data_IF_840026589990
#
_entry.id   IF_840026589990
#
_cell.length_a   1.000
_cell.length_b   1.000
_cell.length_c   1.000
_cell.angle_alpha   90.00
_cell.angle_beta   90.00
_cell.angle_gamma   90.00
#
_symmetry.space_group_name_H-M   'P 1'
#
loop_
_entity.id
_entity.type
_entity.pdbx_description
1 polymer ?
#
# COMPACT_ATOMS: atom_id res chain seq x y z
N UNK A 1 -60.74 60.88 -15.43
CA UNK A 1 -60.23 62.46 -13.97
C UNK A 1 -58.30 62.36 -14.23
N UNK A 2 -58.25 62.92 -15.97
CA UNK A 2 -57.20 63.47 -16.24
C UNK A 2 -57.33 65.36 -16.36
N UNK A 3 -56.51 65.95 -15.48
CA UNK A 3 -56.20 67.29 -15.22
C UNK A 3 -56.38 67.96 -16.24
N UNK A 4 -57.07 68.71 -16.70
CA UNK A 4 -57.16 69.81 -18.03
C UNK A 4 -55.81 70.90 -17.63
N UNK A 5 -54.68 70.77 -17.97
CA UNK A 5 -53.67 72.41 -18.23
C UNK A 5 -54.13 72.91 -19.80
N UNK A 6 -55.19 73.57 -19.74
CA UNK A 6 -54.97 74.81 -20.39
C UNK A 6 -54.17 76.11 -20.57
N UNK A 7 -52.82 75.98 -21.19
CA UNK A 7 -52.21 77.10 -21.74
C UNK A 7 -52.96 77.36 -23.00
N UNK A 8 -53.37 78.64 -22.86
CA UNK A 8 -53.81 79.41 -23.89
C UNK A 8 -52.71 80.50 -24.38
N UNK A 9 -51.94 80.39 -25.69
CA UNK A 9 -51.44 81.42 -26.34
C UNK A 9 -52.28 81.66 -27.98
N UNK A 10 -52.30 83.04 -27.63
CA UNK A 10 -53.47 83.85 -28.53
C UNK A 10 -52.75 84.45 -29.52
N UNK A 11 -52.95 84.07 -30.76
CA UNK A 11 -52.06 84.87 -31.90
C UNK A 11 -53.63 84.80 -33.44
N UNK A 12 -53.96 86.04 -33.36
CA UNK A 12 -54.98 86.08 -34.59
C UNK A 12 -53.98 86.01 -36.08
N UNK A 13 -54.87 85.37 -36.82
CA UNK A 13 -54.07 85.40 -38.42
C UNK A 13 -53.91 83.66 -38.85
N UNK A 14 -55.02 83.67 -39.84
CA UNK A 14 -55.26 82.47 -41.00
C UNK A 14 -53.73 81.64 -41.18
N UNK A 15 -54.27 80.31 -41.23
CA UNK A 15 -52.37 79.47 -41.75
C UNK A 15 -53.62 77.77 -41.10
N UNK A 16 -54.12 77.57 -42.03
CA UNK A 16 -54.19 76.34 -41.67
C UNK A 16 -53.25 75.58 -41.13
N UNK A 17 -53.41 74.72 -40.31
CA UNK A 17 -52.43 73.59 -39.73
C UNK A 17 -53.05 72.01 -39.99
N UNK A 18 -52.50 71.74 -40.75
CA UNK A 18 -52.51 70.16 -40.98
C UNK A 18 -52.44 69.33 -39.82
N UNK A 19 -53.44 68.20 -39.39
CA UNK A 19 -53.11 67.59 -37.64
C UNK A 19 -52.42 65.96 -38.75
N UNK A 20 -51.27 65.84 -38.54
CA UNK A 20 -49.97 64.74 -38.79
C UNK A 20 -50.47 63.70 -38.04
N UNK A 21 -51.20 62.90 -37.48
CA UNK A 21 -51.53 61.66 -36.46
C UNK A 21 -49.82 60.73 -36.77
N UNK A 22 -49.02 61.04 -35.69
CA UNK A 22 -47.97 60.26 -35.54
C UNK A 22 -48.36 58.67 -34.77
N UNK A 23 -47.98 57.64 -34.86
CA UNK A 23 -48.22 56.77 -34.22
C UNK A 23 -47.10 56.79 -32.57
N UNK A 24 -47.31 57.32 -32.40
CA UNK A 24 -46.32 57.09 -30.64
C UNK A 24 -46.90 55.66 -29.82
N UNK A 25 -47.66 54.92 -30.13
CA UNK A 25 -48.43 54.02 -28.94
C UNK A 25 -47.52 52.69 -29.54
N UNK A 26 -46.77 52.83 -31.65
CA UNK A 26 -46.47 51.43 -31.09
C UNK A 26 -44.62 50.96 -30.75
N UNK A 27 -43.82 52.29 -30.03
CA UNK A 27 -42.68 51.72 -29.87
C UNK A 27 -42.73 50.93 -28.06
N UNK A 28 -43.74 51.86 -27.76
CA UNK A 28 -44.01 51.45 -25.93
C UNK A 28 -44.26 49.97 -26.46
N UNK A 29 -45.04 49.31 -27.11
CA UNK A 29 -45.55 48.39 -26.85
C UNK A 29 -44.23 47.05 -27.01
N UNK A 30 -43.94 47.69 -28.01
CA UNK A 30 -42.39 46.83 -28.68
C UNK A 30 -41.53 46.44 -27.62
N UNK A 31 -41.50 47.63 -26.74
CA UNK A 31 -40.26 47.73 -25.79
C UNK A 31 -40.83 46.53 -24.37
N UNK A 32 -42.27 47.27 -23.87
CA UNK A 32 -42.86 46.28 -22.61
C UNK A 32 -42.25 44.40 -23.30
N UNK A 33 -42.94 44.32 -24.85
CA UNK A 33 -42.81 42.87 -25.22
C UNK A 33 -41.48 42.55 -25.23
N UNK A 34 -40.28 43.31 -25.39
CA UNK A 34 -39.31 42.86 -25.50
C UNK A 34 -38.77 42.94 -24.03
N UNK A 35 -38.97 43.50 -22.89
CA UNK A 35 -38.56 43.26 -21.46
C UNK A 35 -39.04 41.68 -21.36
N UNK A 36 -40.32 41.31 -21.36
CA UNK A 36 -41.44 40.37 -20.91
C UNK A 36 -40.11 38.74 -20.96
N UNK A 37 -40.48 39.23 -22.87
CA UNK A 37 -39.25 37.58 -23.27
C UNK A 37 -38.07 37.83 -22.48
N UNK A 38 -37.41 38.94 -22.59
CA UNK A 38 -35.58 39.04 -21.83
C UNK A 38 -36.06 38.62 -20.36
N UNK A 39 -37.11 38.66 -19.58
CA UNK A 39 -37.76 38.07 -17.90
C UNK A 39 -37.87 36.73 -18.43
N UNK A 40 -38.49 36.09 -19.55
CA UNK A 40 -38.53 34.89 -19.56
C UNK A 40 -37.81 34.10 -19.76
N UNK A 41 -36.83 34.77 -21.03
CA UNK A 41 -35.37 33.82 -20.86
C UNK A 41 -34.39 33.56 -19.93
N UNK A 42 -35.00 34.23 -18.74
CA UNK A 42 -33.83 34.55 -18.02
C UNK A 42 -34.37 33.39 -16.96
N UNK A 43 -35.64 33.40 -16.88
CA UNK A 43 -36.06 32.41 -15.97
C UNK A 43 -35.97 31.14 -16.66
N UNK A 44 -35.63 30.67 -17.70
CA UNK A 44 -35.79 29.51 -18.43
C UNK A 44 -34.09 28.88 -18.58
N UNK A 45 -33.46 29.86 -18.13
CA UNK A 45 -31.88 29.06 -17.79
C UNK A 45 -31.23 28.98 -16.75
N UNK A 46 -32.51 28.90 -15.91
CA UNK A 46 -31.95 28.41 -14.46
C UNK A 46 -31.72 26.96 -14.10
N UNK A 47 -31.95 26.00 -14.98
CA UNK A 47 -31.46 24.53 -14.75
C UNK A 47 -29.80 24.42 -15.52
N UNK A 48 -29.53 25.09 -15.80
CA UNK A 48 -27.75 24.42 -16.05
C UNK A 48 -26.99 24.04 -15.20
N UNK A 49 -27.17 22.72 -14.57
CA UNK A 49 -26.22 22.24 -13.39
C UNK A 49 -24.77 22.59 -14.14
N UNK A 50 -24.35 23.54 -13.00
CA UNK A 50 -22.49 24.04 -13.04
C UNK A 50 -22.12 22.29 -12.98
N UNK A 51 -21.28 22.03 -13.94
CA UNK A 51 -19.95 20.95 -13.77
C UNK A 51 -19.55 20.83 -12.60
N UNK A 52 -19.43 20.86 -11.49
CA UNK A 52 -18.80 20.48 -10.72
C UNK A 52 -17.92 19.30 -10.92
N UNK A 53 -16.59 19.65 -10.96
CA UNK A 53 -15.68 18.21 -11.07
C UNK A 53 -15.53 17.39 -10.04
N UNK A 54 -16.25 17.90 -9.25
CA UNK A 54 -15.56 16.65 -7.90
C UNK A 54 -17.01 17.05 -7.27
N UNK A 55 -17.19 15.72 -6.65
CA UNK A 55 -18.60 15.23 -5.55
C UNK A 55 -18.27 16.58 -3.94
N UNK A 56 -19.30 16.81 -3.97
CA UNK A 56 -19.49 18.08 -2.53
C UNK A 56 -19.46 16.84 -1.22
N UNK A 57 -19.04 17.32 -0.36
CA UNK A 57 -19.09 16.41 1.23
C UNK A 57 -20.49 16.18 1.65
N UNK A 58 -21.50 16.92 1.29
CA UNK A 58 -23.11 16.39 1.28
C UNK A 58 -23.50 15.35 0.28
N UNK A 59 -22.80 15.35 -1.01
CA UNK A 59 -23.19 13.95 -1.57
C UNK A 59 -22.44 13.13 -1.56
N UNK A 60 -21.12 13.03 -0.57
CA UNK A 60 -20.42 11.69 -0.09
C UNK A 60 -21.29 11.06 1.26
N UNK A 61 -21.74 11.87 1.98
CA UNK A 61 -22.36 11.27 3.05
C UNK A 61 -24.05 11.10 2.56
N UNK A 62 -24.56 11.54 1.44
CA UNK A 62 -25.92 11.68 0.67
C UNK A 62 -25.67 10.11 0.16
N UNK A 63 -24.71 9.63 -0.29
CA UNK A 63 -24.55 8.54 -1.08
C UNK A 63 -23.88 7.12 -0.17
N UNK A 64 -23.55 7.31 1.31
CA UNK A 64 -23.09 6.41 1.96
C UNK A 64 -24.69 6.04 2.61
N UNK A 65 -25.73 7.01 2.70
CA UNK A 65 -27.02 6.58 2.98
C UNK A 65 -27.49 5.77 2.06
N UNK A 66 -27.16 5.62 0.92
CA UNK A 66 -27.68 4.58 -0.14
C UNK A 66 -27.12 3.52 0.35
N UNK A 67 -26.06 3.13 0.90
CA UNK A 67 -25.87 1.79 1.59
C UNK A 67 -24.59 1.06 0.63
N UNK A 68 -23.80 1.92 -0.29
CA UNK A 68 -23.13 2.00 -0.96
C UNK A 68 -21.24 1.35 -0.50
N UNK A 69 -21.01 2.24 0.56
CA UNK A 69 -19.96 2.51 0.67
C UNK A 69 -20.27 2.58 2.85
N UNK A 70 -19.43 2.54 3.24
CA UNK A 70 -19.62 2.60 5.22
C UNK A 70 -19.09 3.74 4.74
N UNK A 71 -19.40 5.08 5.58
CA UNK A 71 -18.99 6.13 5.93
C UNK A 71 -18.48 6.49 7.77
N UNK A 72 -17.41 6.49 8.08
CA UNK A 72 -16.63 6.66 9.18
C UNK A 72 -15.79 7.40 9.61
N UNK A 73 -16.76 8.97 10.47
CA UNK A 73 -15.94 9.93 11.06
C UNK A 73 -15.03 9.35 11.74
N UNK A 74 -12.99 10.42 11.36
CA UNK A 74 -12.54 9.45 11.80
C UNK A 74 -12.19 10.13 13.88
N UNK A 75 -12.37 9.17 14.69
CA UNK A 75 -12.42 9.47 16.08
C UNK A 75 -10.98 9.10 16.76
N UNK A 76 -10.15 9.14 18.13
CA UNK A 76 -8.88 8.24 18.47
C UNK A 76 -9.45 7.35 18.90
N UNK A 77 -11.03 6.41 18.55
CA UNK A 77 -11.05 4.84 18.76
C UNK A 77 -11.06 4.51 17.24
N UNK A 78 -11.25 5.17 16.32
CA UNK A 78 -11.08 5.02 14.73
C UNK A 78 -10.40 5.04 14.34
N UNK A 79 -9.14 6.02 15.00
CA UNK A 79 -7.70 5.78 14.45
C UNK A 79 -6.77 4.90 14.95
N UNK A 80 -7.18 4.54 16.23
CA UNK A 80 -5.73 3.40 16.58
C UNK A 80 -6.74 1.81 16.39
N UNK A 81 -7.98 1.94 15.75
CA UNK A 81 -8.71 0.38 15.19
C UNK A 81 -8.17 0.16 13.72
N UNK A 82 -8.29 1.12 13.24
CA UNK A 82 -7.42 1.31 11.64
C UNK A 82 -6.62 1.26 11.39
N UNK A 83 -5.52 1.41 12.98
CA UNK A 83 -3.45 1.21 12.49
C UNK A 83 -3.62 -0.15 13.17
N UNK A 84 -4.32 -0.96 12.53
CA UNK A 84 -3.94 -2.57 13.32
C UNK A 84 -3.59 -3.07 11.79
N UNK A 85 -2.29 -3.90 11.62
CA UNK A 85 -2.12 -4.08 10.22
C UNK A 85 -2.75 -5.52 10.21
N UNK A 86 -2.69 -5.75 9.15
CA UNK A 86 -3.38 -7.52 8.25
C UNK A 86 -1.88 -7.97 8.90
N UNK A 87 -1.58 -9.26 9.25
CA UNK A 87 -0.67 -10.09 9.83
C UNK A 87 -0.26 -10.73 8.38
N UNK A 88 1.29 -10.83 8.42
CA UNK A 88 1.95 -11.15 7.56
C UNK A 88 1.76 -12.72 6.67
N UNK A 89 1.76 -12.76 5.70
CA UNK A 89 1.19 -14.30 5.32
C UNK A 89 2.49 -15.07 5.53
N UNK A 90 3.66 -14.78 5.85
CA UNK A 90 5.37 -15.31 5.60
C UNK A 90 4.86 -16.67 6.90
N UNK A 91 4.53 -16.25 7.84
CA UNK A 91 4.59 -17.18 8.77
C UNK A 91 3.29 -18.38 8.56
N UNK A 92 1.82 -17.54 8.25
CA UNK A 92 0.81 -18.24 7.78
C UNK A 92 0.60 -19.57 6.81
N UNK A 93 1.58 -18.81 5.56
CA UNK A 93 1.97 -20.02 4.84
C UNK A 93 2.77 -21.22 5.13
N UNK A 94 4.21 -20.88 5.44
CA UNK A 94 5.60 -21.71 5.60
C UNK A 94 5.66 -21.78 6.75
N UNK A 95 4.81 -22.00 7.97
CA UNK A 95 5.19 -22.00 9.42
C UNK A 95 6.17 -21.24 9.81
N UNK A 96 5.93 -21.21 11.12
CA UNK A 96 7.19 -21.04 12.28
C UNK A 96 7.79 -21.97 11.96
N UNK A 97 8.06 -22.82 11.06
CA UNK A 97 9.33 -23.84 11.00
C UNK A 97 10.86 -23.27 10.83
N UNK A 98 11.70 -23.97 11.25
CA UNK A 98 13.08 -23.43 11.30
C UNK A 98 14.32 -24.04 12.40
N UNK A 99 13.43 -24.53 13.64
CA UNK A 99 13.95 -25.75 14.61
C UNK A 99 14.78 -26.57 14.21
N UNK A 100 16.22 -26.98 14.13
CA UNK A 100 17.03 -27.64 14.08
C UNK A 100 16.77 -28.67 13.21
N UNK A 101 16.10 -28.81 11.74
CA UNK A 101 16.40 -30.15 11.37
C UNK A 101 17.89 -30.31 10.96
N UNK A 102 18.73 -30.82 11.32
CA UNK A 102 20.09 -31.46 10.91
C UNK A 102 19.69 -31.26 9.87
N UNK A 103 20.60 -30.84 8.50
CA UNK A 103 20.25 -31.33 6.55
C UNK A 103 20.47 -32.92 7.08
N UNK A 104 19.53 -33.15 5.31
CA UNK A 104 19.87 -34.78 5.64
C UNK A 104 20.97 -34.61 4.16
N UNK A 105 22.01 -35.42 4.27
CA UNK A 105 22.47 -35.81 3.24
C UNK A 105 21.90 -36.18 2.16
N UNK A 106 22.22 -35.29 0.71
CA UNK A 106 21.57 -35.91 -0.64
C UNK A 106 22.93 -36.25 -1.77
N UNK A 107 22.10 -37.08 -2.83
CA UNK A 107 22.85 -37.48 -4.02
C UNK A 107 23.89 -36.44 -4.37
N UNK A 108 24.92 -36.74 -4.59
CA UNK A 108 26.04 -35.74 -4.77
C UNK A 108 26.63 -34.83 -3.70
N UNK A 109 26.25 -34.50 -2.57
CA UNK A 109 26.92 -33.94 -1.78
C UNK A 109 28.36 -34.57 -1.25
N UNK A 110 29.06 -34.04 -0.62
CA UNK A 110 30.81 -34.48 -0.33
C UNK A 110 31.25 -34.44 0.92
N UNK A 111 31.10 -35.73 1.77
CA UNK A 111 30.97 -35.82 3.04
C UNK A 111 32.97 -35.95 3.22
N UNK A 112 33.68 -35.69 4.07
CA UNK A 112 34.84 -35.87 4.33
C UNK A 112 34.67 -36.62 5.96
N UNK A 113 35.33 -37.82 6.62
CA UNK A 113 35.38 -38.80 7.05
C UNK A 113 36.62 -39.05 8.14
N UNK A 114 36.33 -38.74 9.31
CA UNK A 114 37.91 -38.99 9.75
C UNK A 114 37.39 -40.17 10.65
N UNK A 115 38.59 -41.26 10.73
CA UNK A 115 38.42 -42.54 11.49
C UNK A 115 39.95 -42.78 12.12
N UNK A 116 39.30 -42.87 13.23
CA UNK A 116 40.47 -43.64 14.36
C UNK A 116 40.14 -44.27 14.97
N UNK A 117 41.31 -45.47 15.27
CA UNK A 117 41.36 -46.38 15.86
C UNK A 117 42.36 -46.76 17.60
N UNK A 118 42.29 -47.80 18.11
CA UNK A 118 42.93 -47.47 19.76
C UNK A 118 43.74 -48.34 18.99
N UNK A 119 44.39 -49.00 18.04
CA UNK A 119 45.35 -50.05 17.98
C UNK A 119 46.72 -49.60 17.25
N UNK A 120 47.92 -49.74 17.80
CA UNK A 120 49.24 -48.86 16.84
C UNK A 120 49.49 -49.53 15.68
N UNK A 121 48.79 -50.58 15.39
CA UNK A 121 48.83 -51.27 14.07
C UNK A 121 47.33 -51.69 13.45
N UNK A 122 46.32 -50.61 13.68
CA UNK A 122 45.48 -51.08 12.83
C UNK A 122 45.12 -50.12 11.49
N UNK A 123 44.15 -50.64 10.73
CA UNK A 123 43.41 -50.59 9.45
C UNK A 123 43.73 -49.01 9.07
N UNK A 124 43.37 -48.24 9.50
CA UNK A 124 43.45 -46.73 9.19
C UNK A 124 44.36 -46.15 10.10
N UNK A 125 45.46 -46.24 10.64
CA UNK A 125 46.49 -45.93 10.76
C UNK A 125 47.90 -45.40 9.61
N UNK A 126 47.77 -43.99 9.80
CA UNK A 126 49.09 -43.51 9.17
C UNK A 126 50.61 -42.98 10.19
N UNK A 127 51.07 -42.97 8.62
CA UNK A 127 52.60 -42.43 9.33
C UNK A 127 52.61 -41.93 10.35
N UNK A 128 51.37 -40.48 10.34
CA UNK A 128 51.81 -39.29 11.94
C UNK A 128 50.78 -39.77 12.76
N UNK A 129 50.09 -40.74 12.57
CA UNK A 129 49.05 -41.19 13.43
C UNK A 129 48.15 -42.37 13.63
N UNK A 130 47.28 -42.57 14.74
CA UNK A 130 46.16 -43.03 14.72
C UNK A 130 45.02 -43.44 14.19
N UNK A 131 44.48 -42.37 13.18
CA UNK A 131 43.59 -41.43 12.22
C UNK A 131 44.04 -41.26 10.75
N UNK A 132 42.93 -41.92 10.01
CA UNK A 132 42.82 -41.27 8.25
C UNK A 132 42.23 -40.58 8.35
N UNK A 133 41.95 -39.11 7.53
CA UNK A 133 41.16 -38.60 7.01
C UNK A 133 40.87 -38.76 5.74
N UNK A 134 39.47 -39.00 5.17
CA UNK A 134 39.46 -39.45 3.77
C UNK A 134 38.94 -38.30 3.33
N UNK A 135 39.13 -36.95 2.84
CA UNK A 135 38.31 -35.62 2.68
C UNK A 135 37.14 -35.41 1.35
N UNK A 136 37.01 -36.60 0.31
CA UNK A 136 36.43 -36.18 -0.68
C UNK A 136 35.61 -37.73 -0.96
N UNK A 137 34.60 -37.70 0.29
CA UNK A 137 33.31 -38.78 -0.12
C UNK A 137 32.24 -38.63 -0.81
N UNK A 138 31.89 -38.27 -2.10
CA UNK A 138 30.67 -37.86 -2.69
C UNK A 138 29.73 -39.22 -2.91
N UNK A 139 28.18 -38.73 -2.05
CA UNK A 139 27.51 -39.69 -2.08
C UNK A 139 27.08 -39.93 -4.00
N UNK A 140 27.18 -41.18 -4.36
CA UNK A 140 26.66 -41.71 -5.06
C UNK A 140 25.19 -41.61 -5.74
N UNK A 141 24.97 -41.83 -6.77
CA UNK A 141 23.76 -42.04 -7.13
C UNK A 141 22.75 -43.28 -6.79
N UNK A 142 23.09 -44.21 -6.20
CA UNK A 142 22.51 -45.26 -5.63
C UNK A 142 22.39 -44.71 -3.96
N UNK A 143 23.01 -43.64 -3.48
CA UNK A 143 22.77 -42.77 -2.06
C UNK A 143 23.74 -43.29 -1.42
N UNK A 144 24.78 -44.04 -1.89
CA UNK A 144 25.84 -44.67 -0.85
C UNK A 144 27.65 -44.03 -1.26
N UNK A 145 28.32 -44.08 -0.07
CA UNK A 145 29.22 -44.25 -0.23
C UNK A 145 30.31 -44.82 -0.06
N UNK A 146 31.28 -45.17 -0.86
CA UNK A 146 31.98 -46.48 -0.64
C UNK A 146 33.43 -45.63 0.21
N UNK A 147 33.52 -46.62 1.57
CA UNK A 147 34.19 -46.45 2.64
C UNK A 147 35.06 -48.02 2.24
N UNK A 148 36.58 -47.64 2.60
CA UNK A 148 37.50 -48.52 2.67
C UNK A 148 37.30 -50.19 3.21
N UNK A 149 37.29 -51.28 3.54
CA UNK A 149 36.99 -52.27 4.26
C UNK A 149 35.33 -51.94 4.92
N UNK A 150 34.79 -50.90 5.09
CA UNK A 150 33.35 -50.77 5.81
C UNK A 150 32.38 -51.00 4.08
N UNK A 151 32.96 -51.43 2.88
CA UNK A 151 32.42 -51.45 1.64
C UNK A 151 31.76 -50.11 1.39
N UNK A 152 30.52 -50.31 0.21
CA UNK A 152 29.46 -49.19 -0.06
C UNK A 152 28.45 -49.14 0.96
N UNK A 153 28.10 -47.95 1.43
CA UNK A 153 27.69 -47.50 3.22
C UNK A 153 26.21 -46.57 2.20
N UNK A 154 24.61 -46.66 2.68
CA UNK A 154 23.65 -45.76 1.80
C UNK A 154 23.45 -45.15 3.50
N UNK A 155 24.21 -43.51 2.84
CA UNK A 155 24.00 -42.64 3.45
C UNK A 155 23.06 -41.41 3.11
N UNK A 156 22.32 -41.68 1.97
CA UNK A 156 21.19 -40.45 1.49
C UNK A 156 20.17 -40.81 2.04
N UNK A 157 19.58 -39.36 2.43
CA UNK A 157 18.43 -39.29 3.50
C UNK A 157 18.49 -39.27 4.85
N UNK A 158 19.67 -39.28 5.38
CA UNK A 158 20.22 -39.11 6.74
C UNK A 158 20.76 -38.60 7.03
N UNK A 159 20.43 -37.85 8.03
CA UNK A 159 21.54 -37.06 8.93
C UNK A 159 22.81 -37.35 8.85
N UNK A 160 23.43 -35.97 9.16
CA UNK A 160 25.22 -36.47 9.51
C UNK A 160 25.49 -37.55 10.73
N UNK A 161 24.78 -37.27 11.87
CA UNK A 161 25.15 -38.13 13.14
C UNK A 161 24.52 -39.46 12.72
N UNK A 162 23.39 -39.59 12.03
CA UNK A 162 22.56 -41.13 11.73
C UNK A 162 23.92 -42.17 10.58
N UNK A 163 24.26 -40.89 9.59
CA UNK A 163 25.25 -41.17 8.70
C UNK A 163 26.45 -42.09 9.51
N UNK A 164 27.06 -40.87 10.75
CA UNK A 164 28.15 -41.92 10.80
C UNK A 164 27.90 -42.44 12.02
N UNK A 165 27.15 -42.93 12.50
CA UNK A 165 26.60 -44.46 13.31
C UNK A 165 26.53 -45.43 12.42
N UNK A 166 26.11 -45.39 11.27
CA UNK A 166 25.80 -46.52 10.27
C UNK A 166 27.23 -46.63 10.35
N UNK A 167 27.81 -46.15 9.29
CA UNK A 167 30.01 -46.45 9.02
C UNK A 167 30.30 -46.66 10.27
N UNK A 168 30.00 -46.13 11.82
CA UNK A 168 30.82 -46.75 12.69
C UNK A 168 30.23 -48.20 13.21
N UNK A 169 29.30 -48.16 12.78
CA UNK A 169 28.99 -50.19 13.07
C UNK A 169 29.26 -50.68 11.93
N UNK A 170 29.13 -50.29 10.58
CA UNK A 170 29.72 -51.11 9.45
C UNK A 170 31.39 -51.29 9.59
N UNK A 171 32.23 -50.79 10.48
CA UNK A 171 33.69 -50.51 10.55
C UNK A 171 33.85 -51.22 11.98
N UNK A 172 33.13 -51.52 12.94
CA UNK A 172 33.15 -52.42 13.50
C UNK A 172 33.40 -54.02 13.43
N UNK A 173 32.66 -54.40 12.22
CA UNK A 173 32.97 -56.10 11.46
C UNK A 173 34.33 -56.11 11.36
N UNK A 174 35.43 -54.93 10.91
CA UNK A 174 36.53 -55.02 10.39
C UNK A 174 37.63 -54.73 11.36
N UNK A 175 37.42 -53.69 12.29
CA UNK A 175 38.21 -53.46 13.38
C UNK A 175 37.29 -53.22 14.48
N UNK A 176 38.72 -53.12 15.80
CA UNK A 176 38.32 -53.16 16.94
C UNK A 176 38.50 -51.32 17.69
N UNK A 177 36.89 -50.96 17.89
CA UNK A 177 36.47 -50.09 18.51
C UNK A 177 36.66 -48.88 17.59
N UNK A 178 36.48 -48.61 16.34
CA UNK A 178 36.80 -47.48 15.71
C UNK A 178 35.57 -45.92 16.25
N UNK A 179 36.37 -44.61 16.27
CA UNK A 179 35.94 -43.56 16.27
C UNK A 179 35.55 -43.00 14.66
N UNK A 180 34.26 -42.74 14.64
CA UNK A 180 34.16 -41.71 13.21
C UNK A 180 33.59 -40.90 13.38
N UNK A 181 34.63 -39.51 13.14
CA UNK A 181 33.96 -37.99 12.45
C UNK A 181 33.09 -38.10 11.19
N UNK A 182 32.09 -37.23 10.62
CA UNK A 182 31.77 -37.11 10.05
C UNK A 182 31.19 -35.73 9.43
N UNK A 183 31.93 -35.05 8.76
CA UNK A 183 31.68 -33.71 8.66
C UNK A 183 31.07 -33.40 6.94
N UNK A 184 30.30 -32.69 6.86
CA UNK A 184 29.89 -31.99 5.10
C UNK A 184 31.23 -31.06 4.97
N UNK A 185 31.78 -31.74 3.60
CA UNK A 185 33.05 -30.64 3.24
C UNK A 185 31.97 -30.14 2.16
N UNK A 186 30.93 -30.47 1.60
CA UNK A 186 30.46 -29.53 0.10
C UNK A 186 28.95 -30.30 0.05
N UNK A 187 28.32 -29.79 0.12
CA UNK A 187 26.42 -30.00 0.20
C UNK A 187 25.98 -28.82 -0.82
N UNK A 188 25.35 -29.62 -1.98
CA UNK A 188 24.47 -29.13 -2.52
C UNK A 188 22.73 -29.09 -2.24
N UNK A 189 22.57 -30.19 -0.77
CA UNK A 189 21.58 -30.42 -0.30
C UNK A 189 21.17 -29.28 0.75
N UNK A 190 21.54 -28.17 0.74
CA UNK A 190 21.52 -27.15 2.20
C UNK A 190 21.84 -25.73 1.67
N UNK A 191 20.98 -25.43 0.56
CA UNK A 191 21.30 -24.37 0.08
C UNK A 191 19.75 -23.38 -0.17
N UNK A 192 19.70 -22.12 0.33
CA UNK A 192 18.81 -21.32 -0.24
C UNK A 192 19.43 -20.43 -1.19
N UNK A 193 18.44 -19.93 -2.05
CA UNK A 193 18.55 -18.55 -3.07
C UNK A 193 18.00 -17.31 -2.67
N UNK A 194 19.36 -16.75 -2.39
CA UNK A 194 18.85 -14.97 -2.63
C UNK A 194 18.59 -14.55 -3.39
N UNK A 195 17.83 -13.13 -3.91
CA UNK A 195 17.58 -12.54 -5.36
C UNK A 195 17.23 -11.22 -5.00
N UNK A 196 17.07 -10.26 -5.96
CA UNK A 196 16.73 -9.04 -6.03
C UNK A 196 17.32 -8.16 -5.46
N UNK A 197 17.01 -7.24 -4.26
CA UNK A 197 17.21 -5.98 -4.19
C UNK A 197 17.95 -6.19 -2.69
N UNK A 198 18.70 -6.92 -2.30
CA UNK A 198 19.57 -7.20 -1.69
C UNK A 198 21.40 -7.06 -1.95
N UNK A 199 22.25 -6.28 -1.13
CA UNK A 199 23.61 -6.24 -1.60
C UNK A 199 24.72 -7.38 -2.32
N UNK A 200 24.48 -8.40 -1.88
CA UNK A 200 25.07 -9.52 -2.95
C UNK A 200 23.97 -11.24 -2.90
N UNK A 201 23.18 -10.67 -4.21
CA UNK A 201 22.59 -12.20 -4.49
C UNK A 201 23.68 -12.76 -4.29
N UNK A 202 22.98 -14.42 -4.09
CA UNK A 202 23.69 -15.47 -4.73
C UNK A 202 22.86 -16.76 -3.99
N UNK A 203 23.88 -17.98 -3.95
CA UNK A 203 23.61 -18.91 -2.84
C UNK A 203 24.09 -18.91 -1.47
N UNK A 204 22.97 -19.54 -0.57
CA UNK A 204 23.75 -19.13 1.07
C UNK A 204 23.42 -20.25 1.69
N UNK A 205 24.39 -21.19 2.41
CA UNK A 205 24.73 -22.69 3.06
C UNK A 205 23.65 -22.11 4.49
N UNK A 206 22.67 -23.15 4.37
CA UNK A 206 21.77 -23.55 5.49
C UNK A 206 22.72 -24.40 7.13
N UNK A 207 23.80 -23.97 7.30
CA UNK A 207 24.41 -25.05 7.88
C UNK A 207 25.00 -24.50 9.38
N UNK A 208 24.33 -25.50 10.30
CA UNK A 208 24.44 -25.13 12.11
C UNK A 208 25.94 -24.64 12.29
N UNK A 209 26.65 -24.86 11.91
CA UNK A 209 28.53 -24.24 11.80
C UNK A 209 29.07 -23.19 11.81
N UNK A 210 28.22 -22.26 10.26
CA UNK A 210 28.68 -21.32 10.23
C UNK A 210 27.58 -20.71 8.78
N UNK A 211 26.84 -21.46 8.68
CA UNK A 211 25.50 -20.85 7.83
C UNK A 211 24.36 -20.29 8.38
N UNK A 212 23.32 -19.56 7.44
CA UNK A 212 22.00 -18.69 7.80
C UNK A 212 21.19 -19.76 7.92
N UNK A 213 20.81 -20.43 9.37
CA UNK A 213 19.87 -21.54 9.21
C UNK A 213 18.21 -20.17 9.35
N UNK A 214 18.04 -19.51 9.58
CA UNK A 214 16.96 -18.22 9.20
C UNK A 214 17.14 -17.60 7.94
N UNK A 215 15.64 -16.85 8.07
CA UNK A 215 15.62 -15.61 7.06
C UNK A 215 16.25 -14.64 6.95
N UNK A 216 16.31 -14.14 8.54
CA UNK A 216 17.23 -12.66 8.78
C UNK A 216 18.82 -12.77 8.85
N UNK A 217 19.37 -14.11 9.17
CA UNK A 217 20.76 -14.54 9.04
C UNK A 217 21.28 -14.90 7.56
N UNK A 218 20.15 -15.04 6.82
CA UNK A 218 20.31 -15.44 5.21
C UNK A 218 20.44 -13.98 4.88
N UNK A 219 19.75 -13.11 4.69
CA UNK A 219 19.40 -12.09 4.21
C UNK A 219 20.24 -11.10 5.02
N UNK A 220 21.16 -10.96 6.24
CA UNK A 220 22.55 -10.38 7.05
C UNK A 220 23.32 -10.72 6.05
N UNK A 221 23.67 -12.12 5.65
CA UNK A 221 25.09 -12.92 4.88
C UNK A 221 24.87 -12.07 3.30
N UNK A 222 23.49 -12.27 2.81
CA UNK A 222 23.15 -11.48 1.71
C UNK A 222 23.81 -9.96 1.61
N UNK A 223 24.21 -9.43 2.48
CA UNK A 223 24.21 -8.28 3.37
C UNK A 223 23.21 -6.64 3.22
N UNK A 224 22.14 -7.67 3.53
CA UNK A 224 20.97 -6.47 3.99
C UNK A 224 20.11 -6.23 2.97
N UNK A 225 18.88 -5.14 2.70
CA UNK A 225 18.12 -4.65 1.65
C UNK A 225 18.91 -3.73 0.92
N UNK A 226 19.23 -3.44 0.03
CA UNK A 226 19.89 -1.91 -0.86
C UNK A 226 18.68 -1.06 -0.32
N UNK A 227 17.44 -1.00 -0.21
CA UNK A 227 16.53 -0.41 -0.26
C UNK A 227 16.00 -0.28 1.43
N UNK A 228 15.00 1.03 2.01
CA UNK A 228 14.72 0.84 3.42
C UNK A 228 14.01 0.20 3.67
N UNK A 229 13.80 -0.62 4.65
CA UNK A 229 13.04 -1.94 5.23
C UNK A 229 11.77 -1.42 5.13
N UNK A 230 11.37 0.02 5.36
CA UNK A 230 9.80 0.00 5.05
C UNK A 230 9.05 0.32 3.29
N UNK A 231 9.75 -0.06 2.67
CA UNK A 231 9.69 -0.28 1.15
C UNK A 231 10.24 -1.82 0.61
N UNK A 232 10.85 -2.12 1.53
CA UNK A 232 11.63 -3.57 0.93
C UNK A 232 10.21 -4.71 1.61
N UNK A 233 9.98 -5.52 0.20
CA UNK A 233 9.31 -6.71 0.54
C UNK A 233 10.27 -8.53 0.46
N UNK A 234 9.79 -8.47 1.45
CA UNK A 234 10.82 -10.34 1.57
C UNK A 234 10.01 -11.12 1.00
N UNK A 235 10.06 -12.09 0.33
CA UNK A 235 8.71 -13.23 -0.50
C UNK A 235 9.92 -15.11 0.20
N UNK A 236 9.87 -15.48 0.27
CA UNK A 236 9.93 -16.85 0.34
C UNK A 236 8.96 -17.66 -0.24
N UNK A 237 9.79 -18.06 -1.21
CA UNK A 237 9.29 -19.38 -2.42
C UNK A 237 9.44 -20.86 -1.84
N UNK A 238 8.85 -21.72 -1.29
CA UNK A 238 9.27 -23.10 -0.92
C UNK A 238 7.93 -23.97 -1.76
N UNK A 239 9.05 -24.81 -2.91
CA UNK A 239 7.94 -25.67 -3.69
C UNK A 239 7.02 -25.04 -4.14
N UNK A 240 5.84 -25.01 -4.16
CA UNK A 240 4.22 -24.42 -4.54
C UNK A 240 4.08 -23.41 -3.43
N UNK A 241 4.48 -23.59 -2.46
CA UNK A 241 3.69 -22.46 -1.12
C UNK A 241 4.58 -21.05 -0.95
N UNK A 242 4.22 -20.13 -0.90
CA UNK A 242 5.09 -18.39 -0.99
C UNK A 242 4.05 -17.69 0.31
N UNK A 243 5.42 -17.15 0.54
CA UNK A 243 4.87 -16.17 1.65
C UNK A 243 5.38 -15.12 2.00
N UNK A 244 4.80 -14.09 2.30
CA UNK A 244 5.49 -12.22 2.07
C UNK A 244 5.20 -11.72 3.13
N UNK A 245 6.87 -10.92 3.58
CA UNK A 245 6.70 -9.72 4.63
C UNK A 245 7.02 -8.69 4.39
N UNK A 246 6.94 -7.95 4.56
CA UNK A 246 7.81 -6.36 4.87
C UNK A 246 8.92 -6.12 5.95
N UNK A 247 10.13 -5.97 5.14
CA UNK A 247 10.93 -5.88 6.01
C UNK A 247 11.34 -5.46 7.50
N UNK A 248 10.59 -4.22 7.60
CA UNK A 248 10.94 -3.63 8.62
C UNK A 248 9.90 -4.32 9.70
N UNK A 249 8.26 -5.01 9.27
CA UNK A 249 7.72 -5.92 10.39
C UNK A 249 8.47 -6.91 10.58
N UNK A 250 9.21 -7.65 9.90
CA UNK A 250 10.47 -8.27 10.46
C UNK A 250 11.20 -8.19 11.25
N UNK A 251 11.78 -6.93 11.30
CA UNK A 251 12.96 -6.21 12.32
C UNK A 251 11.97 -5.86 13.65
N UNK A 252 11.01 -5.36 13.41
CA UNK A 252 10.23 -5.59 14.50
C UNK A 252 9.69 -6.68 15.44
N UNK A 253 9.78 -7.85 14.41
CA UNK A 253 8.46 -8.70 15.37
C UNK A 253 9.38 -10.24 15.39
N UNK A 254 10.42 -10.73 15.78
CA UNK A 254 11.07 -11.63 15.80
C UNK A 254 10.51 -13.34 15.31
N UNK A 255 8.75 -13.19 15.68
CA UNK A 255 8.53 -14.43 15.54
C UNK A 255 7.98 -14.62 14.02
N UNK A 256 7.95 -13.50 13.31
CA UNK A 256 8.30 -13.84 12.03
C UNK A 256 9.36 -14.42 10.72
N UNK A 257 10.74 -14.19 12.09
CA UNK A 257 12.19 -14.94 11.51
C UNK A 257 11.44 -16.85 11.28
N UNK A 258 11.07 -16.97 9.94
CA UNK A 258 11.42 -18.62 9.90
C UNK A 258 12.84 -18.95 9.38
N UNK A 259 12.56 -20.71 9.74
CA UNK A 259 13.98 -20.94 8.90
C UNK A 259 13.84 -21.69 7.61
N UNK A 260 15.01 -21.28 7.40
CA UNK A 260 15.14 -21.53 5.59
C UNK A 260 14.87 -23.32 5.35
N UNK A 261 14.50 -23.47 4.60
CA UNK A 261 14.82 -25.38 4.48
C UNK A 261 15.90 -25.26 2.75
N UNK A 262 16.46 -26.58 2.81
CA UNK A 262 16.78 -26.46 1.24
C UNK A 262 15.98 -26.26 -0.03
N UNK A 263 16.74 -25.64 -0.48
CA UNK A 263 15.93 -25.10 -2.00
C UNK A 263 14.77 -24.32 -2.11
N UNK A 264 14.95 -23.27 -1.16
CA UNK A 264 14.07 -22.19 -0.47
C UNK A 264 14.78 -20.74 -1.33
N UNK A 265 13.57 -20.53 -2.09
CA UNK A 265 14.22 -19.09 -2.74
C UNK A 265 13.69 -18.05 -2.18
N UNK A 266 14.66 -16.73 -1.67
CA UNK A 266 13.97 -15.73 -1.01
C UNK A 266 14.40 -14.54 -1.89
N UNK A 267 13.30 -13.91 -2.28
CA UNK A 267 13.17 -12.54 -3.64
C UNK A 267 12.91 -11.48 -2.64
N UNK A 268 13.75 -10.35 -2.47
CA UNK A 268 13.77 -9.43 -1.75
C UNK A 268 13.50 -8.16 -2.84
N UNK A 269 12.42 -7.34 -3.18
CA UNK A 269 11.66 -6.37 -4.20
C UNK A 269 11.47 -5.13 -3.38
N UNK A 270 11.81 -3.65 -4.02
CA UNK A 270 11.43 -2.72 -3.36
C UNK A 270 10.08 -2.58 -4.34
N UNK A 271 9.04 -2.24 -3.16
CA UNK A 271 7.89 -2.01 -3.31
C UNK A 271 7.58 -0.78 -2.70
N UNK A 272 7.69 0.09 -3.54
CA UNK A 272 7.27 1.70 -2.93
C UNK A 272 5.87 1.86 -2.72
N UNK A 273 5.47 2.23 -1.30
CA UNK A 273 3.72 2.07 -0.82
C UNK A 273 3.37 3.31 -1.53
N UNK A 274 2.67 3.78 -1.93
CA UNK A 274 1.52 4.80 -2.45
C UNK A 274 0.58 5.50 -2.39
N UNK A 275 0.22 6.77 -2.09
CA UNK A 275 -1.46 7.00 -2.27
C UNK A 275 -1.64 7.80 -2.92
N UNK A 276 -2.78 8.42 -3.57
CA UNK A 276 -3.45 9.44 -4.20
C UNK A 276 -3.84 10.38 -3.67
N UNK A 277 -3.40 11.72 -3.53
CA UNK A 277 -4.36 12.97 -3.64
C UNK A 277 -4.92 13.35 -4.52
N UNK A 278 -6.22 14.03 -4.25
CA UNK A 278 -7.12 14.20 -5.41
C UNK A 278 -7.91 15.65 -4.60
N UNK A 279 -8.73 16.04 -5.26
CA UNK A 279 -9.54 17.46 -4.79
C UNK A 279 -9.12 19.17 -4.56
N UNK A 280 -9.55 19.56 -3.63
CA UNK A 280 -9.04 20.90 -3.34
C UNK A 280 -7.73 20.90 -2.30
N UNK A 281 -6.86 20.39 -2.99
CA UNK A 281 -5.06 20.45 -2.28
C UNK A 281 -4.44 21.13 -3.16
N UNK A 282 -3.13 21.71 -2.89
CA UNK A 282 -2.38 22.36 -3.58
C UNK A 282 -1.93 22.01 -5.02
N UNK A 283 -1.23 20.63 -4.25
CA UNK A 283 -0.97 19.64 -5.26
C UNK A 283 -1.30 18.30 -5.24
N UNK A 284 -1.67 18.19 -6.37
CA UNK A 284 -2.89 16.97 -6.66
C UNK A 284 -2.01 15.65 -7.49
N UNK A 285 -1.72 14.61 -7.22
CA UNK A 285 -1.13 13.00 -7.62
C UNK A 285 -1.05 12.32 -6.78
N UNK A 286 0.08 10.94 -7.38
CA UNK A 286 0.84 9.69 -6.42
C UNK A 286 2.02 10.38 -5.78
N UNK A 287 2.04 9.79 -4.63
CA UNK A 287 2.75 10.52 -3.70
C UNK A 287 3.31 8.98 -2.98
N UNK A 288 5.27 8.47 -2.93
CA UNK A 288 5.49 7.84 -2.11
C UNK A 288 5.62 7.98 -0.94
N UNK A 289 5.63 6.77 0.11
CA UNK A 289 5.48 7.37 1.66
C UNK A 289 7.22 7.55 1.31
N UNK A 290 7.54 8.50 2.04
CA UNK A 290 8.72 8.68 3.19
C UNK A 290 9.26 8.35 3.97
N UNK A 291 8.80 7.18 4.66
CA UNK A 291 8.73 6.46 6.29
C UNK A 291 8.00 5.63 6.60
N UNK A 292 8.18 5.26 7.79
CA UNK A 292 7.31 3.62 7.71
C UNK A 292 6.08 4.00 8.91
N UNK A 293 6.00 5.43 9.65
CA UNK A 293 5.00 5.92 10.76
C UNK A 293 4.18 6.91 9.52
N UNK A 294 3.60 6.74 8.30
CA UNK A 294 2.98 7.37 7.13
C UNK A 294 1.92 7.75 7.44
N UNK A 295 0.96 8.67 7.99
CA UNK A 295 0.15 8.81 8.75
C UNK A 295 -0.65 9.75 7.84
N UNK A 296 -2.42 10.22 7.85
CA UNK A 296 -2.58 11.24 7.14
C UNK A 296 -2.50 12.39 7.12
N UNK A 297 -2.23 13.25 8.31
CA UNK A 297 -1.62 14.73 8.35
C UNK A 297 0.24 14.29 7.39
N UNK A 298 0.85 13.51 7.35
CA UNK A 298 1.92 13.47 6.33
C UNK A 298 1.79 13.09 5.29
N UNK A 299 0.54 13.15 4.39
CA UNK A 299 -0.72 12.90 3.00
C UNK A 299 -0.57 14.60 3.19
N UNK A 300 -1.29 14.99 3.59
CA UNK A 300 -1.82 16.42 3.88
C UNK A 300 -0.94 17.01 3.48
N UNK A 301 0.29 16.97 4.38
CA UNK A 301 1.63 17.88 4.12
C UNK A 301 2.20 17.56 2.74
N UNK A 302 2.53 16.26 2.33
CA UNK A 302 3.30 16.12 1.71
C UNK A 302 2.52 16.64 0.12
N UNK A 303 1.35 17.21 -0.18
CA UNK A 303 0.19 17.47 -1.17
C UNK A 303 0.56 19.35 -1.30
N UNK A 304 1.10 19.80 -0.18
CA UNK A 304 1.34 21.24 -0.15
C UNK A 304 -0.08 21.93 1.14
N UNK A 305 -0.46 20.41 1.15
CA UNK A 305 -2.02 21.21 2.18
C UNK A 305 -3.44 21.50 1.40
N UNK A 306 -3.88 21.75 2.04
CA UNK A 306 -5.38 22.33 1.51
C UNK A 306 -5.32 23.74 1.20
N UNK A 307 -6.19 23.84 -0.08
CA UNK A 307 -6.22 25.11 -1.06
C UNK A 307 -7.33 25.82 0.40
N UNK A 308 -6.69 26.96 0.69
CA UNK A 308 -7.65 27.85 1.87
C UNK A 308 -8.69 28.39 1.43
N UNK A 309 -8.28 29.00 -0.15
CA UNK A 309 -9.99 29.44 -0.62
C UNK A 309 -10.92 28.22 -1.17
N UNK A 310 -10.78 27.64 -1.47
CA UNK A 310 -11.32 26.42 -2.26
C UNK A 310 -11.65 25.18 -1.37
N UNK A 311 -11.12 24.63 -0.35
CA UNK A 311 -11.08 23.85 0.52
C UNK A 311 -11.86 23.42 1.39
N UNK A 312 -12.77 22.57 1.31
CA UNK A 312 -13.73 22.50 2.31
C UNK A 312 -12.86 21.58 4.04
N UNK A 313 -12.57 22.20 5.09
CA UNK A 313 -11.91 21.34 6.40
C UNK A 313 -12.37 20.03 7.03
N UNK A 314 -14.12 20.59 6.84
CA UNK A 314 -14.93 19.49 7.21
C UNK A 314 -15.16 18.11 6.24
N UNK A 315 -14.45 18.23 4.78
CA UNK A 315 -14.19 17.45 4.05
C UNK A 315 -12.81 16.54 3.33
N UNK A 316 -12.40 16.21 4.19
CA UNK A 316 -11.28 15.48 3.82
C UNK A 316 -11.41 14.05 4.04
N UNK A 317 -11.37 13.34 2.96
CA UNK A 317 -11.95 11.85 2.67
C UNK A 317 -10.78 10.95 2.68
N UNK A 318 -10.63 10.08 3.03
CA UNK A 318 -9.83 8.59 3.18
C UNK A 318 -10.72 7.08 2.63
N UNK A 319 -10.57 7.32 1.30
CA UNK A 319 -11.69 6.07 0.28
C UNK A 319 -10.06 4.56 0.85
N UNK A 320 -10.73 3.52 1.12
CA UNK A 320 -9.89 2.21 1.44
C UNK A 320 -11.04 1.19 1.37
N UNK A 321 -10.59 -0.08 0.69
CA UNK A 321 -11.13 -1.47 1.63
C UNK A 321 -10.74 -1.38 2.37
N UNK A 322 -11.75 -1.98 3.53
CA UNK A 322 -11.35 -2.49 5.09
C UNK A 322 -11.79 -3.97 5.57
N UNK A 323 -10.78 -4.58 6.14
CA UNK A 323 -11.22 -6.05 7.09
C UNK A 323 -12.48 -5.77 7.77
N UNK A 324 -13.27 -6.74 7.22
CA UNK A 324 -14.45 -6.42 8.04
C UNK A 324 -14.49 -6.94 9.70
N UNK A 325 -13.69 -7.63 9.81
CA UNK A 325 -13.18 -7.21 11.43
C UNK A 325 -12.94 -6.16 12.25
N UNK A 326 -12.53 -5.08 11.26
CA UNK A 326 -11.80 -4.07 11.55
C UNK A 326 -13.13 -2.97 11.54
N UNK A 327 -14.39 -3.34 10.18
CA UNK A 327 -15.34 -1.91 10.40
C UNK A 327 -16.05 -3.02 11.56
N UNK A 328 -16.26 -4.11 12.14
CA UNK A 328 -17.18 -4.64 12.89
C UNK A 328 -16.77 -4.13 14.10
N UNK A 329 -15.38 -4.00 14.72
CA UNK A 329 -15.06 -3.36 16.02
C UNK A 329 -15.65 -2.04 15.77
N UNK A 330 -15.31 -1.45 14.71
CA UNK A 330 -16.14 0.34 14.64
C UNK A 330 -17.46 0.21 15.05
N UNK A 331 -18.29 -0.60 14.38
CA UNK A 331 -19.58 -0.40 14.56
C UNK A 331 -19.93 -0.81 16.19
N UNK A 332 -19.59 -1.95 16.60
CA UNK A 332 -19.62 -2.42 17.94
C UNK A 332 -19.49 -1.60 19.05
N UNK A 333 -18.71 -0.81 18.76
CA UNK A 333 -18.12 0.61 19.59
C UNK A 333 -19.94 1.82 19.41
N UNK A 334 -19.92 1.65 18.06
CA UNK A 334 -20.87 2.66 18.10
C UNK A 334 -22.44 2.00 17.59
N UNK A 335 -22.61 0.95 18.60
CA UNK A 335 -23.70 0.27 19.01
C UNK A 335 -24.68 -0.43 17.59
N UNK A 336 -23.92 -0.27 16.22
CA UNK A 336 -24.51 -0.77 15.07
C UNK A 336 -24.36 -1.96 15.22
N UNK A 337 -25.45 -2.80 14.02
CA UNK A 337 -25.31 -3.98 13.77
C UNK A 337 -24.04 -4.67 13.16
N UNK A 338 -23.56 -5.62 13.34
CA UNK A 338 -22.61 -6.19 12.55
C UNK A 338 -22.40 -6.52 11.24
N UNK A 339 -21.62 -6.15 10.19
CA UNK A 339 -22.01 -6.69 8.80
C UNK A 339 -21.43 -7.99 9.13
N UNK A 340 -22.28 -8.51 7.91
CA UNK A 340 -21.96 -10.20 7.66
C UNK A 340 -21.15 -10.33 5.87
N UNK A 341 -20.38 -9.88 5.92
CA UNK A 341 -19.74 -9.69 4.89
C UNK A 341 -18.09 -10.62 4.78
N UNK A 342 -18.00 -11.33 3.92
CA UNK A 342 -16.33 -12.03 3.64
C UNK A 342 -15.19 -11.46 3.15
N UNK A 343 -16.02 -10.61 2.27
CA UNK A 343 -15.42 -9.09 1.36
C UNK A 343 -15.00 -7.77 2.00
N UNK A 344 -14.11 -7.84 1.46
CA UNK A 344 -13.68 -5.69 1.86
C UNK A 344 -14.38 -5.01 1.67
N UNK A 345 -15.20 -4.41 3.05
CA UNK A 345 -15.53 -3.49 2.80
C UNK A 345 -15.44 -1.86 2.23
N UNK A 346 -15.70 -1.23 0.92
CA UNK A 346 -15.56 -0.13 0.60
C UNK A 346 -15.74 1.12 2.11
N UNK A 347 -15.15 1.53 2.64
CA UNK A 347 -14.78 2.46 3.44
C UNK A 347 -14.40 3.68 3.49
N UNK A 348 -14.95 4.48 3.44
CA UNK A 348 -14.99 6.56 3.40
C UNK A 348 -14.57 6.81 4.70
N UNK A 349 -13.38 7.13 5.48
CA UNK A 349 -13.03 7.48 6.38
C UNK A 349 -13.67 9.09 6.30
N UNK A 350 -14.22 10.35 6.89
CA UNK A 350 -14.34 11.52 7.00
C UNK A 350 -13.45 12.07 8.24
N UNK A 351 -12.21 13.01 7.64
CA UNK A 351 -11.54 13.95 8.29
C UNK A 351 -12.02 15.19 8.92
N UNK A 352 -12.32 15.71 9.96
CA UNK A 352 -12.41 17.36 9.89
C UNK A 352 -11.42 17.67 10.80
N UNK A 353 -11.21 18.94 9.75
CA UNK A 353 -10.23 19.48 10.48
C UNK A 353 -10.62 21.52 10.37
N UNK A 354 -12.03 21.38 10.75
CA UNK A 354 -12.74 22.82 11.47
C UNK A 354 -12.25 22.87 12.89
N UNK A 355 -11.97 21.65 13.61
CA UNK A 355 -11.45 21.50 14.92
C UNK A 355 -10.16 20.91 14.77
N UNK A 356 -9.46 21.56 15.70
CA UNK A 356 -8.14 21.46 16.20
C UNK A 356 -7.89 19.89 16.84
N UNK A 357 -8.95 19.23 16.93
CA UNK A 357 -9.13 18.07 17.59
C UNK A 357 -8.45 17.25 16.52
N UNK A 358 -8.86 17.63 15.25
CA UNK A 358 -8.99 16.84 13.73
C UNK A 358 -7.28 16.65 13.27
N UNK A 359 -5.79 17.41 13.59
CA UNK A 359 -5.22 17.64 13.56
C UNK A 359 -4.46 16.19 14.35
N UNK A 360 -4.43 15.96 15.47
CA UNK A 360 -4.27 15.13 16.20
C UNK A 360 -4.86 13.68 15.64
N UNK A 361 -5.86 14.13 15.45
CA UNK A 361 -6.91 12.23 14.85
C UNK A 361 -5.88 12.08 13.45
N UNK A 362 -5.59 12.54 12.66
CA UNK A 362 -4.80 12.93 11.44
C UNK A 362 -3.14 12.19 11.55
N UNK A 363 -2.93 12.34 12.63
CA UNK A 363 -1.50 12.28 13.34
C UNK A 363 -0.96 10.58 13.37
N UNK A 364 -2.52 10.02 13.80
CA UNK A 364 -2.37 9.02 14.83
C UNK A 364 -3.10 8.02 13.86
N UNK A 365 -3.74 8.64 12.73
CA UNK A 365 -4.19 7.45 11.74
C UNK A 365 -3.25 6.91 10.59
N UNK A 366 -2.99 5.91 10.47
CA UNK A 366 -1.86 5.47 9.63
C UNK A 366 -2.80 5.35 8.36
N UNK A 367 -1.79 5.49 7.17
CA UNK A 367 -1.86 5.35 6.09
C UNK A 367 -2.01 4.05 5.42
N UNK A 368 -2.21 3.06 4.47
CA UNK A 368 -1.72 2.29 3.68
C UNK A 368 -1.94 2.33 2.49
N UNK A 369 -0.55 1.51 1.74
CA UNK A 369 -0.53 1.49 0.48
C UNK A 369 -1.85 1.58 -0.88
N UNK A 370 -1.74 2.44 -1.61
CA UNK A 370 -2.88 2.52 -2.12
C UNK A 370 -4.39 3.49 -2.12
N UNK A 371 -4.04 4.24 -0.67
CA UNK A 371 -5.37 4.82 0.14
C UNK A 371 -5.24 5.99 -1.07
N UNK A 372 -6.22 6.55 -0.66
CA UNK A 372 -7.08 7.46 -1.82
C UNK A 372 -7.18 8.67 -1.02
N UNK A 373 -7.06 9.69 -0.81
CA UNK A 373 -7.39 10.77 0.01
C UNK A 373 -8.13 11.90 -1.02
N UNK A 374 -9.21 12.30 -0.55
CA UNK A 374 -9.87 12.95 -1.70
C UNK A 374 -10.35 14.64 -0.55
N UNK A 375 -10.19 15.65 -1.18
CA UNK A 375 -10.46 16.57 -0.50
C UNK A 375 -11.44 17.67 -1.32
N UNK A 376 -12.76 17.57 -0.48
CA UNK A 376 -13.97 17.93 -1.52
C UNK A 376 -13.97 19.69 -1.23
N UNK A 377 -14.73 20.47 -2.25
CA UNK A 377 -14.70 22.06 -2.52
C UNK A 377 -15.49 22.79 -1.72
N UNK A 378 -15.43 23.40 -0.52
CA UNK A 378 -16.23 24.57 -0.06
C UNK A 378 -17.35 24.79 -0.90
N UNK A 379 -18.49 25.31 -0.08
CA UNK A 379 -19.73 25.45 -0.74
C UNK A 379 -19.64 26.54 -1.19
N UNK A 380 -18.87 27.89 -1.32
CA UNK A 380 -18.80 29.43 -1.49
C UNK A 380 -18.09 29.62 -2.64
N UNK A 381 -17.35 28.69 -2.86
CA UNK A 381 -16.96 28.92 -3.94
C UNK A 381 -17.56 28.73 -5.81
N UNK A 382 -18.92 28.28 -5.75
CA UNK A 382 -19.96 28.17 -6.87
C UNK A 382 -20.35 29.48 -7.05
N UNK A 383 -20.51 30.76 -6.34
CA UNK A 383 -21.48 31.76 -6.64
C UNK A 383 -20.48 32.79 -7.19
N UNK A 384 -18.80 32.91 -6.96
CA UNK A 384 -18.22 33.42 -7.60
C UNK A 384 -17.65 32.95 -9.03
N UNK A 385 -17.95 31.32 -9.54
CA UNK A 385 -17.99 31.15 -10.53
C UNK A 385 -19.40 31.60 -11.42
N UNK A 386 -20.62 32.11 -10.99
CA UNK A 386 -21.38 32.32 -11.50
C UNK A 386 -21.37 33.92 -11.59
N UNK A 387 -20.95 35.19 -11.05
CA UNK A 387 -20.77 36.06 -10.93
C UNK A 387 -19.31 36.66 -11.80
N UNK A 388 -18.93 35.83 -12.05
CA UNK A 388 -16.84 35.96 -13.11
C UNK A 388 -17.97 36.59 -14.18
N UNK A 389 -19.05 35.49 -14.81
CA UNK A 389 -19.54 36.54 -16.16
C UNK A 389 -20.25 37.42 -15.99
N UNK A 390 -21.17 37.57 -15.29
CA UNK A 390 -21.69 38.96 -14.69
C UNK A 390 -21.26 40.05 -14.69
N UNK A 391 -19.80 40.24 -13.88
CA UNK A 391 -19.12 41.45 -13.54
C UNK A 391 -18.91 41.59 -15.27
N UNK A 392 -18.34 40.84 -16.26
CA UNK A 392 -17.95 41.24 -17.38
C UNK A 392 -19.49 41.70 -18.42
N UNK A 393 -19.92 41.59 -17.82
CA UNK A 393 -21.85 42.08 -19.21
C UNK A 393 -22.26 43.44 -18.38
N UNK A 394 -21.58 43.73 -17.35
CA UNK A 394 -21.83 44.60 -16.31
C UNK A 394 -21.25 45.49 -16.70
N UNK A 395 -19.67 45.95 -17.30
CA UNK A 395 -18.84 46.24 -17.84
C UNK A 395 -19.11 46.72 -19.21
N UNK A 396 -19.50 45.52 -19.76
CA UNK A 396 -19.50 45.90 -21.26
C UNK A 396 -20.73 46.49 -21.95
N UNK A 397 -22.09 46.74 -20.79
CA UNK A 397 -23.05 47.52 -20.64
C UNK A 397 -22.88 49.22 -20.43
N UNK A 398 -21.74 49.06 -19.42
CA UNK A 398 -21.40 50.40 -18.87
C UNK A 398 -20.14 50.97 -20.12
N UNK A 399 -19.88 49.96 -21.05
CA UNK A 399 -18.98 50.67 -22.13
C UNK A 399 -19.91 51.08 -23.84
N UNK A 400 -21.31 50.53 -23.60
CA UNK A 400 -22.18 50.36 -24.86
C UNK A 400 -22.51 51.85 -24.42
N UNK A 401 -23.28 52.39 -23.52
CA UNK A 401 -23.71 53.29 -22.63
C UNK A 401 -23.12 54.92 -22.55
N UNK A 402 -21.38 54.55 -22.68
CA UNK A 402 -20.83 55.94 -23.43
C UNK A 402 -20.60 56.51 -24.75
N UNK A 403 -21.19 55.33 -25.55
CA UNK A 403 -21.14 55.47 -26.78
C UNK A 403 -22.27 56.06 -27.42
N UNK A 404 -23.21 56.38 -26.73
CA UNK A 404 -24.54 56.37 -27.29
C UNK A 404 -24.90 57.98 -26.44
N UNK A 405 -24.29 58.87 -26.50
CA UNK A 405 -24.22 59.75 -26.10
C UNK A 405 -24.00 61.41 -27.27
#
# INVERSE_FOLDING_TARGET
MADEDCLAVTKRGGGQVACGRRPAYALGRRLCALAVVLVAAAGLAGCTLVPGETPMASSVSAQAADNRFELITIDPFVADTATRRTEPSLVSALGRGGGTRSPKLEVGDTVQATIWESLDAGLYTSATGRSTTIDRLVIDSDGAVFIPYAGRVRIAGKTVEEARRIIQTRLERETVRPQVELRIATGRGARAMVAGAVAKPGLYDLGLADGAGTLMETLTAAGGSAQPPYRTEVTVVRGTRRGSINLETLYENPDYDIGLEPGDKVVVADVPATFSMLGAVENKGEYPFTKSDFHLIDALSAAGGLKDKQAQRTGVFLLRFEDPGIVNAIRRHRGEPVLKTRSGVPTVYQLNLMDTRGFFYAKRFAMRSGDVVFVTNAPVHEWSKILGPLSQSIFLARTGLTFGQ
#
